data_IF_113189023013
#
_entry.id   IF_113189023013
#
_cell.length_a   1.000
_cell.length_b   1.000
_cell.length_c   1.000
_cell.angle_alpha   90.00
_cell.angle_beta   90.00
_cell.angle_gamma   90.00
#
_symmetry.space_group_name_H-M   'P 1'
#
loop_
_entity.id
_entity.type
_entity.pdbx_description
1 polymer ?
#
# COMPACT_ATOMS: atom_id res chain seq x y z
N UNK A 1 -23.29 -28.77 2.08
CA UNK A 1 -23.67 -27.71 1.77
C UNK A 1 -23.34 -27.71 0.18
N UNK A 2 -24.45 -27.77 -0.43
CA UNK A 2 -24.98 -27.79 -1.62
C UNK A 2 -23.81 -26.91 -2.61
N UNK A 3 -22.81 -27.84 -3.40
CA UNK A 3 -21.70 -27.25 -4.19
C UNK A 3 -22.85 -27.61 -5.49
N UNK A 4 -22.98 -26.27 -6.13
CA UNK A 4 -23.71 -25.86 -7.33
C UNK A 4 -23.08 -25.15 -7.90
N UNK A 5 -22.61 -25.26 -8.75
CA UNK A 5 -21.53 -24.75 -9.91
C UNK A 5 -23.12 -23.88 -10.77
N UNK A 6 -23.16 -23.01 -10.32
CA UNK A 6 -23.82 -21.75 -10.93
C UNK A 6 -22.43 -20.79 -11.64
N UNK A 7 -22.14 -20.80 -12.39
CA UNK A 7 -20.76 -20.01 -13.38
C UNK A 7 -21.49 -18.80 -12.10
N UNK A 8 -20.11 -18.68 -11.42
CA UNK A 8 -19.83 -17.44 -10.73
C UNK A 8 -19.96 -15.87 -11.61
N UNK A 9 -20.75 -15.44 -11.32
CA UNK A 9 -20.71 -14.21 -12.65
C UNK A 9 -20.13 -13.14 -11.53
N UNK A 10 -18.73 -12.81 -12.55
CA UNK A 10 -17.83 -12.07 -12.11
C UNK A 10 -18.13 -10.48 -13.22
N UNK A 11 -18.97 -10.08 -12.71
CA UNK A 11 -19.28 -9.09 -13.76
C UNK A 11 -18.12 -7.39 -13.32
N UNK A 12 -17.28 -7.64 -12.06
CA UNK A 12 -16.28 -6.35 -11.69
C UNK A 12 -15.26 -6.93 -12.62
N UNK A 13 -14.75 -8.17 -12.74
CA UNK A 13 -13.84 -8.96 -13.42
C UNK A 13 -13.83 -8.54 -15.09
N UNK A 14 -15.17 -8.79 -15.14
CA UNK A 14 -15.85 -8.84 -16.74
C UNK A 14 -15.23 -7.72 -16.77
N UNK A 15 -15.83 -6.33 -15.96
CA UNK A 15 -15.59 -4.98 -16.61
C UNK A 15 -14.05 -4.92 -16.55
N UNK A 16 -13.17 -4.81 -15.51
CA UNK A 16 -11.84 -4.63 -15.64
C UNK A 16 -11.12 -4.96 -16.63
N UNK A 17 -11.53 -6.11 -17.23
CA UNK A 17 -11.13 -6.86 -18.88
C UNK A 17 -11.58 -5.91 -20.11
N UNK A 18 -12.58 -5.81 -20.00
CA UNK A 18 -13.51 -4.73 -20.78
C UNK A 18 -12.78 -3.74 -21.32
N UNK A 19 -12.38 -2.94 -19.59
CA UNK A 19 -11.84 -1.67 -20.23
C UNK A 19 -10.36 -1.47 -19.62
N UNK A 20 -9.59 -2.60 -19.93
CA UNK A 20 -7.80 -2.71 -20.44
C UNK A 20 -7.48 -2.52 -18.43
N UNK A 21 -8.42 -2.78 -17.63
CA UNK A 21 -7.92 -2.16 -16.01
C UNK A 21 -7.39 -4.09 -15.34
N UNK A 22 -7.62 -5.03 -16.20
CA UNK A 22 -6.78 -6.04 -15.82
C UNK A 22 -5.51 -6.25 -15.68
N UNK A 23 -5.00 -6.81 -14.75
CA UNK A 23 -3.49 -7.19 -14.68
C UNK A 23 -3.34 -8.50 -14.94
N UNK A 24 -2.96 -8.95 -15.98
CA UNK A 24 -2.56 -10.10 -16.37
C UNK A 24 -2.04 -11.36 -15.03
N UNK A 25 -1.32 -10.84 -14.08
CA UNK A 25 -1.00 -10.90 -12.63
C UNK A 25 -1.99 -11.52 -11.91
N UNK A 26 -3.27 -11.24 -12.38
CA UNK A 26 -4.73 -11.92 -11.37
C UNK A 26 -5.35 -13.09 -12.23
N UNK A 27 -4.70 -13.56 -13.29
CA UNK A 27 -5.22 -14.50 -13.80
C UNK A 27 -5.15 -16.22 -12.85
N UNK A 28 -3.97 -16.56 -12.58
CA UNK A 28 -4.01 -17.30 -11.29
C UNK A 28 -5.06 -17.30 -10.77
N UNK A 29 -5.68 -16.01 -9.75
CA UNK A 29 -6.06 -16.29 -8.75
C UNK A 29 -7.60 -16.18 -9.07
N UNK A 30 -7.90 -15.91 -10.68
CA UNK A 30 -9.08 -15.43 -10.97
C UNK A 30 -9.56 -17.03 -11.81
N UNK A 31 -8.36 -17.78 -11.73
CA UNK A 31 -8.47 -19.61 -12.54
C UNK A 31 -9.20 -20.05 -10.97
N UNK A 32 -8.15 -20.09 -10.39
CA UNK A 32 -8.51 -20.88 -8.82
C UNK A 32 -9.59 -21.15 -8.09
N UNK A 33 -10.02 -19.67 -8.07
CA UNK A 33 -11.12 -19.24 -7.06
C UNK A 33 -11.86 -17.46 -7.91
N UNK A 34 -12.59 -18.21 -8.73
CA UNK A 34 -13.32 -16.53 -9.48
C UNK A 34 -14.52 -16.18 -8.56
N UNK A 35 -15.25 -17.12 -8.07
CA UNK A 35 -16.14 -15.92 -6.77
C UNK A 35 -15.23 -15.58 -5.63
N UNK A 36 -14.03 -15.74 -5.72
CA UNK A 36 -13.27 -14.92 -4.45
C UNK A 36 -12.61 -13.47 -5.12
N UNK A 37 -11.70 -14.35 -6.34
CA UNK A 37 -11.17 -12.90 -6.97
C UNK A 37 -12.38 -12.03 -7.14
N UNK A 38 -14.03 -12.10 -7.54
CA UNK A 38 -14.99 -11.34 -7.95
C UNK A 38 -14.96 -10.07 -6.79
N UNK A 39 -15.11 -11.05 -5.36
CA UNK A 39 -15.51 -10.36 -4.47
C UNK A 39 -14.19 -9.46 -3.66
N UNK A 40 -13.06 -9.62 -4.00
CA UNK A 40 -12.03 -9.29 -3.69
C UNK A 40 -11.85 -7.63 -4.63
N UNK A 41 -12.08 -8.25 -6.09
CA UNK A 41 -12.28 -6.78 -6.45
C UNK A 41 -13.21 -5.96 -6.63
N UNK A 42 -14.36 -6.21 -6.37
CA UNK A 42 -15.49 -5.33 -5.71
C UNK A 42 -15.19 -4.97 -4.69
N UNK A 43 -14.59 -5.19 -3.52
CA UNK A 43 -14.05 -4.10 -2.91
C UNK A 43 -12.81 -3.19 -3.38
N UNK A 44 -12.39 -3.61 -3.53
CA UNK A 44 -11.11 -2.07 -4.68
C UNK A 44 -12.13 -1.40 -5.42
N UNK A 45 -12.80 -1.98 -5.95
CA UNK A 45 -13.44 -1.22 -7.29
C UNK A 45 -14.54 -0.29 -6.92
N UNK A 46 -15.41 -0.43 -5.57
CA UNK A 46 -16.62 1.08 -5.24
C UNK A 46 -15.44 1.67 -5.32
N UNK A 47 -14.41 2.46 -4.37
CA UNK A 47 -13.52 3.57 -4.35
C UNK A 47 -13.55 4.36 -5.53
N UNK A 48 -13.04 3.09 -6.72
CA UNK A 48 -13.23 4.22 -8.13
C UNK A 48 -14.14 3.98 -8.73
N UNK A 49 -15.47 3.80 -8.66
CA UNK A 49 -16.44 3.55 -9.21
C UNK A 49 -17.52 5.02 -8.14
N UNK A 50 -17.06 4.89 -7.14
CA UNK A 50 -18.06 5.89 -6.45
C UNK A 50 -17.51 7.56 -6.79
N UNK A 51 -16.76 8.20 -7.48
CA UNK A 51 -16.01 9.04 -8.40
C UNK A 51 -15.65 10.24 -7.26
N UNK A 52 -15.31 9.99 -6.19
CA UNK A 52 -15.07 10.89 -5.45
C UNK A 52 -13.91 11.60 -5.20
N UNK A 53 -13.07 10.40 -5.48
CA UNK A 53 -11.64 11.12 -6.26
C UNK A 53 -11.56 11.39 -7.97
N UNK A 54 -10.83 12.34 -8.02
CA UNK A 54 -10.52 12.55 -9.55
C UNK A 54 -8.94 10.92 -10.02
N UNK A 55 -9.40 10.12 -10.99
CA UNK A 55 -8.76 8.93 -11.46
C UNK A 55 -7.61 9.28 -11.50
N UNK A 56 -6.69 10.57 -11.62
CA UNK A 56 -4.98 11.08 -11.46
C UNK A 56 -5.03 10.71 -9.87
N UNK A 57 -5.43 11.37 -9.17
CA UNK A 57 -5.48 11.55 -7.70
C UNK A 57 -5.56 9.48 -6.87
N UNK A 58 -6.34 8.56 -7.46
CA UNK A 58 -6.27 7.55 -7.25
C UNK A 58 -4.91 6.82 -7.68
N UNK A 59 -4.48 7.03 -8.84
CA UNK A 59 -3.22 6.56 -9.14
C UNK A 59 -1.99 6.96 -8.19
N UNK A 60 -2.11 8.41 -7.72
CA UNK A 60 -0.87 8.89 -6.96
C UNK A 60 -0.61 7.79 -5.71
N UNK A 61 -2.11 7.70 -5.15
CA UNK A 61 -2.39 6.96 -4.03
C UNK A 61 -1.83 5.60 -4.56
N UNK A 62 -1.71 4.86 -4.85
CA UNK A 62 -1.66 3.34 -5.62
C UNK A 62 0.14 3.51 -5.65
N UNK A 63 0.38 4.68 -6.51
CA UNK A 63 2.03 4.77 -6.31
C UNK A 63 2.29 4.77 -4.86
N UNK A 64 1.89 5.78 -4.43
CA UNK A 64 2.10 5.80 -2.78
C UNK A 64 2.65 4.57 -1.80
N UNK A 65 1.32 3.94 -2.33
CA UNK A 65 1.25 2.39 -1.41
C UNK A 65 2.33 1.58 -2.08
N UNK A 66 2.26 1.55 -3.63
CA UNK A 66 3.38 0.55 -3.93
C UNK A 66 5.08 0.83 -3.88
N UNK A 67 4.90 1.98 -3.95
CA UNK A 67 6.52 2.39 -3.95
C UNK A 67 6.92 2.63 -2.82
N UNK A 68 6.09 2.64 -1.47
CA UNK A 68 6.50 2.79 0.33
C UNK A 68 7.43 1.56 0.53
N UNK A 69 8.74 1.78 1.43
CA UNK A 69 9.80 1.49 1.89
C UNK A 69 9.11 -0.17 2.46
N UNK A 70 7.91 -0.06 2.75
CA UNK A 70 7.51 -1.14 3.69
C UNK A 70 6.93 -1.85 2.85
N UNK A 71 6.91 -1.64 1.70
CA UNK A 71 5.60 -2.89 0.35
C UNK A 71 6.98 -2.71 -0.74
N UNK A 72 7.34 -1.74 -1.41
CA UNK A 72 8.22 -2.16 -3.10
C UNK A 72 7.56 -2.95 -3.84
N UNK A 73 6.37 -2.94 -4.07
CA UNK A 73 5.71 -3.58 -5.36
C UNK A 73 5.72 -2.76 -6.51
N UNK A 74 7.48 -3.20 -6.99
CA UNK A 74 7.62 -2.86 -8.03
C UNK A 74 7.16 -2.86 -9.27
N UNK A 75 6.24 -3.86 -9.54
CA UNK A 75 5.18 -4.28 -10.97
C UNK A 75 3.93 -3.37 -10.54
N UNK A 76 3.39 -2.86 -9.80
CA UNK A 76 2.63 -2.13 -9.42
C UNK A 76 2.85 -0.72 -9.36
N UNK A 77 3.49 0.00 -9.20
CA UNK A 77 4.16 1.18 -9.08
C UNK A 77 4.48 1.69 -10.17
N UNK A 78 4.94 0.72 -11.48
CA UNK A 78 5.13 1.02 -12.97
C UNK A 78 3.72 0.96 -13.98
N UNK A 79 2.80 0.18 -13.40
CA UNK A 79 1.46 0.07 -13.93
C UNK A 79 0.44 1.53 -13.47
N UNK A 80 1.04 2.16 -12.17
CA UNK A 80 -0.12 3.17 -11.50
C UNK A 80 0.73 4.47 -12.09
N UNK A 81 2.20 4.31 -12.21
CA UNK A 81 2.88 5.32 -12.74
C UNK A 81 2.24 5.67 -14.21
N UNK A 82 2.57 4.10 -15.28
CA UNK A 82 1.91 4.52 -16.34
C UNK A 82 0.48 5.47 -16.64
N UNK A 83 -0.68 4.48 -15.96
CA UNK A 83 -2.12 5.08 -15.63
C UNK A 83 -2.20 6.65 -15.43
N UNK A 84 -1.66 6.83 -14.21
CA UNK A 84 -0.94 8.10 -14.10
C UNK A 84 -0.98 9.17 -15.16
N UNK A 85 0.11 8.75 -15.79
CA UNK A 85 0.72 9.67 -17.09
C UNK A 85 -0.60 9.77 -18.38
N UNK A 86 -0.71 8.87 -18.67
CA UNK A 86 -2.44 8.54 -19.60
C UNK A 86 -3.23 9.60 -18.97
N UNK A 87 -3.72 9.53 -17.60
CA UNK A 87 -4.34 10.82 -17.13
C UNK A 87 -3.89 12.00 -17.23
N UNK A 88 -2.82 12.61 -17.46
CA UNK A 88 -2.34 13.71 -17.88
C UNK A 88 -1.56 14.12 -15.93
N UNK A 89 -0.96 13.20 -15.82
CA UNK A 89 -0.08 13.44 -14.80
C UNK A 89 1.38 13.68 -15.23
N UNK A 90 2.02 15.02 -15.02
CA UNK A 90 3.52 15.34 -14.85
C UNK A 90 4.56 14.45 -14.16
N UNK A 91 5.64 14.66 -14.66
CA UNK A 91 6.75 14.03 -13.92
C UNK A 91 6.68 14.41 -13.17
N UNK A 92 6.60 15.45 -12.60
CA UNK A 92 6.50 16.61 -11.26
C UNK A 92 6.21 15.90 -10.16
N UNK A 93 4.87 16.00 -10.84
CA UNK A 93 3.86 15.19 -9.28
C UNK A 93 4.19 14.00 -9.34
N UNK A 94 4.67 12.89 -10.18
CA UNK A 94 5.08 11.67 -9.92
C UNK A 94 5.91 11.67 -8.96
N UNK A 95 7.15 12.54 -9.29
CA UNK A 95 8.24 12.77 -8.57
C UNK A 95 7.90 13.09 -6.95
N UNK A 96 6.90 14.07 -6.84
CA UNK A 96 6.45 14.47 -5.37
C UNK A 96 6.05 13.78 -4.57
N UNK A 97 4.96 12.61 -5.06
CA UNK A 97 4.15 11.38 -4.61
C UNK A 97 5.84 10.55 -4.40
N UNK A 98 6.62 10.48 -5.12
CA UNK A 98 8.31 9.66 -4.50
C UNK A 98 8.64 9.74 -3.55
N UNK A 99 9.03 11.35 -3.54
CA UNK A 99 9.60 12.24 -2.35
C UNK A 99 8.71 12.19 -1.31
N UNK A 100 6.98 11.96 -1.08
CA UNK A 100 6.46 11.73 0.45
C UNK A 100 6.69 10.61 0.82
N UNK A 101 6.49 9.22 0.30
CA UNK A 101 6.99 8.30 0.59
C UNK A 101 8.56 8.44 1.19
N UNK A 102 9.03 8.66 0.50
CA UNK A 102 10.47 8.56 0.79
C UNK A 102 11.09 8.93 2.29
N UNK A 103 9.91 9.72 2.82
CA UNK A 103 10.15 10.39 4.45
C UNK A 103 9.61 9.30 5.20
N UNK A 104 9.15 7.96 4.95
CA UNK A 104 8.70 7.04 6.03
C UNK A 104 9.49 6.25 6.97
N UNK A 105 10.63 6.74 6.16
CA UNK A 105 11.92 6.08 7.25
C UNK A 105 12.75 6.98 8.53
N UNK A 106 12.01 8.61 8.82
CA UNK A 106 11.72 9.27 9.73
C UNK A 106 11.26 8.29 11.55
N UNK A 107 10.04 7.68 10.94
CA UNK A 107 9.68 6.59 11.60
C UNK A 107 10.43 5.76 12.51
N UNK A 108 11.73 5.41 11.96
CA UNK A 108 13.04 5.30 12.91
C UNK A 108 13.36 6.00 14.07
N UNK A 109 13.51 6.95 13.75
CA UNK A 109 14.27 8.24 14.67
C UNK A 109 13.13 8.90 15.13
N UNK A 110 12.05 8.67 14.74
CA UNK A 110 10.72 9.22 16.13
C UNK A 110 10.33 8.37 17.31
N UNK A 111 10.61 6.62 16.94
CA UNK A 111 9.65 5.74 17.82
C UNK A 111 11.38 5.44 18.18
N UNK A 112 12.62 5.76 18.21
CA UNK A 112 13.78 5.41 18.77
C UNK A 112 14.56 6.37 19.43
N UNK A 113 14.53 8.03 19.00
CA UNK A 113 15.14 8.21 19.98
C UNK A 113 14.50 8.82 21.56
N UNK A 114 13.29 8.82 21.55
CA UNK A 114 12.56 8.53 22.77
C UNK A 114 13.40 7.41 23.80
N UNK A 115 12.97 6.48 22.78
CA UNK A 115 13.90 4.46 23.57
C UNK A 115 14.87 5.03 24.27
N UNK A 116 15.61 5.58 23.26
CA UNK A 116 17.28 5.55 23.67
C UNK A 116 17.05 6.60 24.72
N UNK A 117 16.60 7.63 25.22
CA UNK A 117 16.98 8.74 25.97
C UNK A 117 16.31 8.03 27.51
N UNK A 118 15.38 7.14 27.29
CA UNK A 118 14.67 6.46 28.33
C UNK A 118 15.81 5.12 29.08
N UNK A 119 16.68 4.82 28.01
CA UNK A 119 17.51 3.96 28.59
C UNK A 119 18.52 4.43 29.08
N UNK A 120 19.27 5.65 28.25
CA UNK A 120 20.58 6.68 28.92
C UNK A 120 19.77 7.02 30.68
N UNK A 121 18.59 7.50 30.80
CA UNK A 121 18.81 7.94 31.92
C UNK A 121 17.79 6.53 33.12
N UNK A 122 17.92 5.51 32.57
CA UNK A 122 17.51 3.98 33.16
C UNK A 122 19.06 3.86 33.79
N UNK A 123 20.26 3.70 32.87
CA UNK A 123 21.72 3.83 33.26
C UNK A 123 22.11 4.84 34.10
N UNK A 124 21.87 5.99 34.04
CA UNK A 124 22.50 6.83 34.85
C UNK A 124 21.79 6.64 36.37
N UNK A 125 20.59 5.88 36.40
CA UNK A 125 20.29 5.93 37.87
C UNK A 125 20.58 4.79 38.55
N UNK A 126 21.04 4.01 37.58
CA UNK A 126 21.53 2.31 37.99
C UNK A 126 22.66 3.00 38.89
N UNK A 127 23.59 3.63 37.68
CA UNK A 127 25.22 3.99 38.26
C UNK A 127 24.74 4.77 39.93
N UNK A 128 23.75 5.68 39.61
CA UNK A 128 23.79 6.30 41.00
C UNK A 128 23.43 5.77 41.86
N UNK A 129 22.62 4.25 41.87
CA UNK A 129 22.33 3.74 43.08
C UNK A 129 23.26 2.94 43.28
N UNK A 130 24.32 2.40 42.19
CA UNK A 130 25.27 1.49 42.81
C UNK A 130 26.96 1.82 43.72
N UNK A 131 26.94 3.24 42.93
CA UNK A 131 27.91 4.11 43.71
C UNK A 131 27.09 4.42 45.60
N UNK A 132 25.74 4.79 45.39
CA UNK A 132 25.38 4.71 46.77
C UNK A 132 25.42 4.33 47.80
N UNK A 133 25.43 3.00 47.08
CA UNK A 133 25.50 1.11 47.64
C UNK A 133 27.40 0.94 47.99
N UNK A 134 27.81 1.38 47.20
CA UNK A 134 29.08 1.08 48.01
C UNK A 134 30.05 2.25 48.50
N UNK A 135 29.14 3.57 49.00
CA UNK A 135 30.08 4.60 49.59
C UNK A 135 28.99 3.70 51.05
#
# INVERSE_FOLDING_TARGET
MSDKTSGTATPVCDHLRATGSWNPAWDPIAELDPAWTEKFMAMGAHTVMSGVLEPKVLEFIAIAVDASCTHMYAPGTRRHIRKALELGATRAEIAAVLQAVSVLGIHTSSLGAPILLEELAAIEQARTTTTRAAA
#
